data_IF_373749502972
#
_entry.id   IF_373749502972
#
_cell.length_a   1.000
_cell.length_b   1.000
_cell.length_c   1.000
_cell.angle_alpha   90.00
_cell.angle_beta   90.00
_cell.angle_gamma   90.00
#
_symmetry.space_group_name_H-M   'P 1'
#
loop_
_entity.id
_entity.type
_entity.pdbx_description
1 polymer ?
#
# COMPACT_ATOMS: atom_id res chain seq x y z
N UNK A 1 34.15 36.73 -34.58
CA UNK A 1 33.67 35.60 -34.25
C UNK A 1 32.47 34.73 -32.68
N UNK A 2 31.99 36.28 -32.17
CA UNK A 2 31.65 35.68 -30.59
C UNK A 2 30.59 36.00 -30.65
N UNK A 3 29.36 36.82 -31.49
CA UNK A 3 28.46 37.11 -30.84
C UNK A 3 27.05 36.60 -31.01
N UNK A 4 27.48 35.11 -32.05
CA UNK A 4 26.60 33.95 -32.43
C UNK A 4 26.33 32.82 -31.45
N UNK A 5 27.34 32.72 -30.51
CA UNK A 5 27.13 31.77 -29.35
C UNK A 5 26.11 32.73 -28.27
N UNK A 6 26.22 33.70 -28.13
CA UNK A 6 25.37 34.65 -26.87
C UNK A 6 24.16 34.54 -27.44
N UNK A 7 23.50 34.27 -28.67
CA UNK A 7 21.77 34.50 -28.96
C UNK A 7 21.60 32.98 -28.57
N UNK A 8 22.50 31.73 -28.92
CA UNK A 8 21.96 30.28 -28.42
C UNK A 8 22.12 30.12 -26.95
N UNK A 9 22.50 30.74 -26.17
CA UNK A 9 22.68 30.88 -24.52
C UNK A 9 21.62 31.10 -23.97
N UNK A 10 21.03 32.51 -24.57
CA UNK A 10 20.11 33.15 -24.13
C UNK A 10 18.42 32.13 -24.47
N UNK A 11 17.84 31.70 -25.51
CA UNK A 11 17.25 30.66 -25.76
C UNK A 11 16.76 29.90 -25.04
N UNK A 12 17.80 28.73 -24.39
CA UNK A 12 17.84 27.79 -23.64
C UNK A 12 17.38 28.26 -21.88
N UNK A 13 17.94 29.41 -21.33
CA UNK A 13 17.22 29.79 -20.35
C UNK A 13 15.91 30.45 -20.38
N UNK A 14 15.33 30.55 -21.31
CA UNK A 14 13.52 30.87 -21.79
C UNK A 14 12.91 30.01 -21.62
N UNK A 15 13.31 28.79 -22.42
CA UNK A 15 12.38 27.72 -22.09
C UNK A 15 12.48 26.54 -20.51
N UNK A 16 13.05 27.19 -19.66
CA UNK A 16 12.99 26.14 -18.89
C UNK A 16 12.51 26.57 -17.40
N UNK A 17 11.92 27.95 -17.62
CA UNK A 17 11.03 28.59 -16.53
C UNK A 17 9.45 28.54 -16.57
N UNK A 18 8.70 27.91 -17.73
CA UNK A 18 7.29 27.81 -17.37
C UNK A 18 6.95 26.46 -16.66
N UNK A 19 8.17 25.52 -16.65
CA UNK A 19 8.03 24.30 -15.76
C UNK A 19 8.14 24.57 -14.08
N UNK A 20 8.51 25.19 -13.46
CA UNK A 20 9.15 25.71 -12.15
C UNK A 20 7.61 26.40 -11.73
N UNK A 21 6.25 27.17 -12.47
CA UNK A 21 5.53 27.54 -11.69
C UNK A 21 4.11 26.36 -11.77
N UNK A 22 4.34 25.01 -12.26
CA UNK A 22 3.52 23.98 -11.92
C UNK A 22 3.93 23.41 -10.89
N UNK A 23 4.30 23.06 -10.00
CA UNK A 23 4.80 23.28 -9.13
C UNK A 23 4.00 23.77 -7.41
N UNK A 24 3.54 24.41 -7.97
CA UNK A 24 2.31 25.28 -6.58
C UNK A 24 1.10 24.54 -6.81
N UNK A 25 0.81 23.50 -7.12
CA UNK A 25 -0.71 22.68 -6.98
C UNK A 25 -0.20 22.32 -5.20
N UNK A 26 -0.93 23.81 -4.74
CA UNK A 26 -1.74 23.41 -3.12
C UNK A 26 -2.28 22.54 -3.23
N UNK A 27 -2.24 21.26 -2.38
CA UNK A 27 -2.81 20.44 -2.01
C UNK A 27 -4.02 20.96 -1.07
N UNK A 28 -4.57 21.72 -1.86
CA UNK A 28 -5.99 21.73 -0.95
C UNK A 28 -6.59 20.66 -0.65
N UNK A 29 -6.65 20.32 1.07
CA UNK A 29 -6.68 19.16 1.77
C UNK A 29 -8.20 18.85 0.89
N UNK A 30 -8.67 17.88 0.62
CA UNK A 30 -9.66 17.76 -0.11
C UNK A 30 -11.02 17.74 1.27
N UNK A 31 -12.02 18.35 0.85
CA UNK A 31 -12.99 19.02 1.93
C UNK A 31 -13.23 17.20 2.31
N UNK A 32 -13.09 17.25 4.35
CA UNK A 32 -13.71 16.43 5.01
C UNK A 32 -14.80 15.60 4.26
N UNK A 33 -14.19 14.53 3.88
CA UNK A 33 -15.28 13.24 2.77
C UNK A 33 -15.99 13.13 3.97
N UNK A 34 -17.49 13.52 4.11
CA UNK A 34 -18.05 12.62 5.02
C UNK A 34 -18.79 11.59 4.38
N UNK A 35 -17.99 10.35 4.09
CA UNK A 35 -18.01 9.37 3.79
C UNK A 35 -19.40 8.41 5.04
N UNK A 36 -20.68 8.20 4.21
CA UNK A 36 -21.35 6.87 5.12
C UNK A 36 -20.38 6.13 5.73
N UNK A 37 -19.59 6.67 7.46
CA UNK A 37 -18.99 5.78 8.14
C UNK A 37 -18.65 4.80 7.61
N UNK A 38 -16.99 4.17 7.94
CA UNK A 38 -16.91 2.90 7.71
C UNK A 38 -17.86 2.08 8.85
N UNK A 39 -19.19 1.71 8.66
CA UNK A 39 -19.64 0.95 9.81
C UNK A 39 -19.15 -0.29 9.97
N UNK A 40 -18.89 -0.50 11.44
CA UNK A 40 -18.50 -1.51 12.05
C UNK A 40 -18.98 -2.68 11.23
N UNK A 41 -18.52 -4.06 10.84
CA UNK A 41 -19.38 -4.94 10.37
C UNK A 41 -20.69 -5.22 11.16
N UNK A 42 -22.02 -5.53 10.33
CA UNK A 42 -22.96 -5.81 11.60
C UNK A 42 -22.52 -7.19 12.11
N UNK A 43 -23.06 -6.90 13.48
CA UNK A 43 -23.09 -7.95 14.33
C UNK A 43 -22.03 -8.03 15.66
N UNK A 44 -21.59 -7.01 15.64
CA UNK A 44 -20.87 -6.53 16.88
C UNK A 44 -21.87 -5.46 17.62
N UNK A 45 -22.15 -5.38 19.16
CA UNK A 45 -21.90 -4.59 19.82
C UNK A 45 -21.57 -3.51 20.40
N UNK A 46 -20.33 -3.41 20.34
CA UNK A 46 -19.34 -2.51 20.29
C UNK A 46 -18.07 -2.50 19.73
N UNK A 47 -17.11 -1.82 19.09
CA UNK A 47 -16.08 -1.93 18.45
C UNK A 47 -14.85 -2.67 19.08
N UNK A 48 -15.40 -2.45 20.42
CA UNK A 48 -13.88 -3.20 21.24
C UNK A 48 -14.62 -4.85 20.91
N UNK A 49 -15.93 -5.15 21.13
CA UNK A 49 -16.11 -6.44 20.94
C UNK A 49 -15.49 -7.32 19.74
N UNK A 50 -15.79 -6.00 18.75
CA UNK A 50 -14.77 -6.39 17.19
C UNK A 50 -13.28 -6.65 17.06
N UNK A 51 -12.84 -5.61 17.84
CA UNK A 51 -11.42 -5.73 17.81
C UNK A 51 -10.80 -6.52 18.84
N UNK A 52 -11.51 -7.56 19.96
CA UNK A 52 -11.39 -8.06 20.69
C UNK A 52 -11.30 -9.72 19.75
N UNK A 53 -12.60 -10.11 18.99
CA UNK A 53 -12.66 -10.82 18.35
C UNK A 53 -11.86 -11.48 17.45
N UNK A 54 -11.24 -10.12 16.25
CA UNK A 54 -10.09 -10.05 15.16
C UNK A 54 -8.53 -10.36 16.29
N UNK A 55 -8.56 -10.01 17.40
CA UNK A 55 -7.20 -9.92 17.93
C UNK A 55 -7.41 -12.30 18.24
N UNK A 56 -8.27 -12.19 18.83
CA UNK A 56 -8.37 -13.59 18.92
C UNK A 56 -8.05 -14.78 17.77
N UNK A 57 -8.59 -14.19 16.52
CA UNK A 57 -8.44 -14.65 15.29
C UNK A 57 -6.80 -14.92 15.34
N UNK A 58 -6.20 -13.87 14.97
CA UNK A 58 -4.90 -12.93 14.83
C UNK A 58 -3.91 -14.16 15.98
N UNK A 59 -4.11 -14.37 16.95
CA UNK A 59 -3.42 -14.56 17.96
C UNK A 59 -3.06 -16.14 18.50
N UNK A 60 -4.21 -16.46 17.74
CA UNK A 60 -4.59 -18.28 17.75
C UNK A 60 -3.43 -18.73 17.53
N UNK A 61 -2.58 -19.78 17.85
CA UNK A 61 -1.10 -20.08 18.00
C UNK A 61 -1.74 -21.23 17.08
N UNK A 62 -2.28 -22.24 16.91
CA UNK A 62 -2.69 -23.22 15.89
C UNK A 62 -2.86 -22.46 14.47
N UNK A 63 -3.67 -21.46 14.64
CA UNK A 63 -3.69 -20.77 12.68
C UNK A 63 -2.98 -20.07 12.40
N UNK A 64 -1.89 -19.56 13.59
CA UNK A 64 -0.28 -18.71 12.97
C UNK A 64 0.54 -19.66 12.89
N UNK A 65 0.45 -20.94 13.26
CA UNK A 65 1.54 -21.80 12.48
C UNK A 65 0.95 -22.58 11.79
N UNK A 66 -0.12 -22.83 11.45
CA UNK A 66 -0.71 -23.28 9.88
C UNK A 66 -0.50 -22.16 8.68
N UNK A 67 -0.80 -21.17 9.27
CA UNK A 67 -0.55 -19.69 8.11
C UNK A 67 1.04 -19.37 7.78
N UNK A 68 1.67 -20.18 8.80
CA UNK A 68 3.47 -19.70 8.30
C UNK A 68 3.61 -21.31 8.37
N UNK A 69 3.52 -22.03 8.20
CA UNK A 69 3.82 -23.49 7.73
C UNK A 69 3.04 -23.96 6.45
N UNK A 70 2.05 -25.11 6.55
CA UNK A 70 1.75 -25.27 5.86
C UNK A 70 0.88 -24.23 4.78
N UNK A 71 0.45 -23.49 4.85
CA UNK A 71 -0.91 -22.46 3.87
C UNK A 71 0.30 -21.91 3.82
N UNK A 72 1.50 -21.31 3.96
CA UNK A 72 2.81 -20.74 3.47
C UNK A 72 2.65 -19.96 2.11
N UNK A 73 3.37 -21.12 1.47
CA UNK A 73 4.03 -21.02 0.00
C UNK A 73 2.30 -21.16 -0.35
N UNK A 74 1.78 -21.96 -0.53
CA UNK A 74 0.66 -22.45 -1.14
C UNK A 74 -0.34 -21.09 -1.30
N UNK A 75 -0.60 -20.48 -0.59
CA UNK A 75 -1.28 -18.80 -0.51
C UNK A 75 -0.60 -17.85 -0.95
N UNK A 76 0.71 -17.76 -0.79
CA UNK A 76 1.61 -16.83 -1.82
C UNK A 76 1.79 -17.21 -3.11
N UNK A 77 1.59 -18.05 -3.74
CA UNK A 77 1.17 -18.88 -4.89
C UNK A 77 -0.08 -18.41 -5.67
N UNK A 78 -1.24 -18.46 -4.95
CA UNK A 78 -2.21 -17.57 -5.44
C UNK A 78 -2.13 -16.11 -5.44
N UNK A 79 -1.47 -15.61 -4.18
CA UNK A 79 -1.56 -14.05 -4.42
C UNK A 79 -0.90 -13.79 -5.57
N UNK A 80 0.49 -14.17 -5.81
CA UNK A 80 1.21 -13.99 -6.72
C UNK A 80 0.72 -13.87 -7.79
N UNK A 81 -0.13 -15.07 -8.33
CA UNK A 81 -0.85 -15.09 -10.01
C UNK A 81 -1.79 -14.06 -9.86
N UNK A 82 -2.18 -13.47 -8.88
CA UNK A 82 -3.19 -12.16 -8.55
C UNK A 82 -2.61 -11.23 -9.16
N UNK A 83 -1.08 -10.71 -8.55
CA UNK A 83 -0.67 -9.46 -8.59
C UNK A 83 0.00 -9.58 -9.87
N UNK A 84 0.62 -10.78 -10.58
CA UNK A 84 1.25 -10.93 -11.80
C UNK A 84 0.06 -10.46 -13.09
N UNK A 85 -1.41 -11.01 -12.47
CA UNK A 85 -2.27 -10.65 -13.77
C UNK A 85 -2.13 -8.67 -13.46
N UNK A 86 -2.26 -8.53 -12.75
CA UNK A 86 -2.30 -6.56 -12.08
C UNK A 86 -1.36 -5.81 -13.44
N UNK A 87 -0.41 -6.85 -12.97
CA UNK A 87 1.00 -6.40 -13.64
C UNK A 87 1.22 -6.37 -15.11
N UNK A 88 0.44 -7.39 -15.47
CA UNK A 88 -0.07 -7.48 -17.63
C UNK A 88 -0.81 -6.71 -17.60
N UNK A 89 -1.58 -6.05 -16.98
CA UNK A 89 -3.03 -5.25 -17.06
C UNK A 89 -2.12 -3.76 -16.77
N UNK A 90 -0.27 -3.58 -16.50
CA UNK A 90 -0.24 -2.24 -15.95
C UNK A 90 -0.88 -2.05 -14.78
N UNK A 91 -1.60 -2.23 -14.52
CA UNK A 91 -1.85 -1.96 -12.37
C UNK A 91 -1.29 -2.04 -11.50
N UNK A 92 -0.11 -2.84 -11.77
CA UNK A 92 1.47 -2.78 -10.69
C UNK A 92 2.72 -2.71 -11.76
N UNK A 93 3.62 -2.37 -10.79
CA UNK A 93 4.70 -2.15 -11.54
C UNK A 93 5.99 -2.44 -10.54
N UNK A 94 6.79 -2.91 -10.69
CA UNK A 94 8.11 -2.76 -10.01
C UNK A 94 8.43 -1.98 -9.17
N UNK A 95 8.19 -0.84 -9.84
CA UNK A 95 8.22 1.10 -9.04
C UNK A 95 7.43 1.09 -8.01
N UNK A 96 6.06 0.11 -7.99
CA UNK A 96 4.86 0.89 -7.13
C UNK A 96 5.53 0.70 -5.73
N UNK A 97 4.17 1.14 -5.03
CA UNK A 97 4.15 0.96 -3.53
C UNK A 97 2.79 0.21 -2.87
N UNK A 98 2.76 -0.79 -2.38
CA UNK A 98 1.27 -1.14 -1.67
C UNK A 98 1.32 -1.27 -0.74
N UNK A 99 0.23 -1.26 -0.02
CA UNK A 99 -0.19 -1.09 1.34
C UNK A 99 -1.44 -2.59 1.37
N UNK A 100 -0.86 -3.57 2.60
CA UNK A 100 -1.86 -4.58 2.45
C UNK A 100 -2.59 -4.51 3.40
N UNK A 101 -4.29 -4.20 3.44
CA UNK A 101 -4.38 -4.22 4.64
C UNK A 101 -5.51 -5.21 5.42
N UNK A 102 -5.01 -5.75 6.87
CA UNK A 102 -5.76 -6.56 7.19
C UNK A 102 -4.79 -7.94 6.85
N UNK A 103 -3.41 -7.53 6.86
CA UNK A 103 -2.50 -8.71 6.06
C UNK A 103 -2.04 -9.69 7.06
N UNK A 104 -2.36 -9.91 8.64
CA UNK A 104 -2.14 -10.80 9.50
C UNK A 104 -0.62 -11.07 9.44
N UNK A 105 -0.79 -12.51 8.77
CA UNK A 105 1.30 -12.51 8.50
C UNK A 105 1.88 -12.69 7.66
N UNK A 106 1.00 -11.50 6.69
CA UNK A 106 1.74 -10.93 5.40
C UNK A 106 1.76 -11.67 4.52
N UNK A 107 1.19 -12.89 4.01
CA UNK A 107 1.23 -13.84 2.95
C UNK A 107 1.18 -13.14 1.64
N UNK A 108 0.49 -12.21 1.28
CA UNK A 108 -0.07 -11.70 0.13
C UNK A 108 1.45 -9.80 0.32
N UNK A 109 1.33 -9.44 1.25
CA UNK A 109 2.92 -8.40 0.80
C UNK A 109 3.88 -9.46 0.45
N UNK A 110 4.46 -10.76 1.00
CA UNK A 110 5.32 -11.88 0.19
C UNK A 110 5.21 -11.83 -1.44
N UNK A 111 3.77 -11.96 -1.56
CA UNK A 111 3.79 -12.57 -2.61
C UNK A 111 3.75 -10.92 -3.19
N UNK A 112 3.33 -9.70 -2.94
CA UNK A 112 3.72 -8.50 -3.89
C UNK A 112 5.36 -8.36 -3.99
N UNK A 113 6.14 -8.68 -3.01
CA UNK A 113 7.83 -8.39 -2.89
C UNK A 113 8.25 -9.81 -3.89
N UNK A 114 7.75 -11.21 -4.19
CA UNK A 114 8.12 -12.27 -5.02
C UNK A 114 7.81 -12.09 -6.49
N UNK A 115 6.87 -10.78 -6.80
CA UNK A 115 6.38 -10.30 -8.25
C UNK A 115 7.01 -9.53 -8.49
N UNK A 116 8.05 -8.56 -8.20
CA UNK A 116 8.90 -7.90 -7.82
C UNK A 116 8.40 -5.61 -7.09
N UNK A 117 7.61 -5.83 -6.62
CA UNK A 117 6.89 -4.94 -6.07
C UNK A 117 7.61 -5.23 -4.32
N UNK A 118 9.16 -4.84 -4.43
CA UNK A 118 9.68 -4.68 -3.23
C UNK A 118 9.13 -3.10 -1.97
N UNK A 119 8.60 -2.51 -2.61
CA UNK A 119 8.21 -1.67 -1.62
C UNK A 119 6.80 -1.81 -0.77
N UNK A 120 6.51 -2.96 -0.85
CA UNK A 120 5.44 -3.46 -0.29
C UNK A 120 5.35 -3.80 1.42
N UNK A 121 4.24 -2.91 2.19
CA UNK A 121 3.90 -3.59 3.73
C UNK A 121 2.86 -3.72 3.92
N UNK A 122 2.99 -4.84 5.17
CA UNK A 122 1.51 -4.99 5.19
C UNK A 122 0.43 -3.83 6.59
N UNK A 123 -0.77 -3.98 6.84
CA UNK A 123 -0.86 -3.70 8.41
C UNK A 123 -1.95 -4.17 8.84
N UNK A 124 -1.72 -4.94 10.10
CA UNK A 124 -2.25 -5.64 10.81
C UNK A 124 -2.65 -5.53 12.46
N UNK A 125 -3.51 -5.53 13.31
CA UNK A 125 -3.98 -5.34 14.73
C UNK A 125 -2.85 -5.74 15.41
N UNK A 126 -1.52 -7.28 14.86
CA UNK A 126 -1.07 -7.86 15.38
C UNK A 126 0.14 -7.84 14.34
N UNK A 127 1.33 -7.49 14.70
CA UNK A 127 2.79 -7.12 13.96
C UNK A 127 2.99 -8.20 13.53
N UNK A 128 3.65 -8.63 12.56
CA UNK A 128 4.44 -10.25 11.87
C UNK A 128 5.87 -9.31 11.16
N UNK A 129 6.64 -8.85 11.94
CA UNK A 129 8.18 -8.26 11.13
C UNK A 129 8.36 -9.59 10.61
N UNK A 130 9.08 -9.47 9.24
CA UNK A 130 9.59 -7.98 8.82
C UNK A 130 8.38 -7.46 7.67
N UNK A 131 7.23 -7.87 7.53
CA UNK A 131 6.26 -8.12 6.44
C UNK A 131 5.27 -7.12 7.13
N UNK A 132 4.41 -7.10 8.37
CA UNK A 132 3.72 -6.46 8.70
C UNK A 132 3.92 -5.82 10.08
N UNK A 133 3.42 -4.13 9.44
CA UNK A 133 3.53 -3.61 10.86
C UNK A 133 1.93 -3.39 11.60
N UNK A 134 2.08 -2.87 13.34
CA UNK A 134 1.03 -2.45 13.70
C UNK A 134 -0.18 -1.60 12.93
N UNK A 135 -1.30 -1.67 13.18
CA UNK A 135 -2.16 -0.79 12.67
C UNK A 135 -3.46 -1.13 12.89
N UNK A 136 -4.66 -0.16 13.24
CA UNK A 136 -5.65 -0.44 13.00
C UNK A 136 -6.37 0.87 11.32
N UNK A 137 -7.28 0.11 10.98
CA UNK A 137 -7.78 0.33 9.97
C UNK A 137 -9.60 0.16 9.59
N UNK A 138 -10.02 0.15 10.94
CA UNK A 138 -11.42 0.19 11.11
C UNK A 138 -11.61 1.34 12.07
N UNK A 139 -12.86 1.78 11.70
CA UNK A 139 -13.31 3.47 12.77
C UNK A 139 -13.77 3.08 14.01
N UNK A 140 -13.59 3.43 15.06
CA UNK A 140 -14.24 3.84 16.23
C UNK A 140 -15.24 3.57 16.54
#
# INVERSE_FOLDING_TARGET
>A
MKSKYLMILVTFFSLSIPCLFLLLTTTASPPPFSTPDLRIRPGYTSYESYIQRQLNKTLNPKLRKIWTTRDWDRKIQVFAAIFDDLKRRGLLSNSSRALCVGARMGQEVEALRRVGVSDSVGVDLVPSPPLVVRGDFEER
#
